data_IF_643434647472
#
_entry.id   IF_643434647472
#
_cell.length_a   1.000
_cell.length_b   1.000
_cell.length_c   1.000
_cell.angle_alpha   90.00
_cell.angle_beta   90.00
_cell.angle_gamma   90.00
#
_symmetry.space_group_name_H-M   'P 1'
#
loop_
_entity.id
_entity.type
_entity.pdbx_description
1 polymer ?
#
# COMPACT_ATOMS: atom_id res chain seq x y z
N UNK A 1 1.43 31.08 6.75
CA UNK A 1 1.60 30.83 5.31
C UNK A 1 0.17 31.05 4.32
N UNK A 2 -0.43 31.75 3.56
CA UNK A 2 -1.72 31.55 2.47
C UNK A 2 -1.74 30.18 1.99
N UNK A 3 -2.73 29.72 1.98
CA UNK A 3 -2.92 28.61 1.80
C UNK A 3 -2.36 28.14 0.37
N UNK A 4 -2.28 29.21 -0.68
CA UNK A 4 -1.81 29.41 -1.88
C UNK A 4 -0.35 29.03 -2.23
N UNK A 5 0.50 29.73 -1.28
CA UNK A 5 1.91 29.19 -0.79
C UNK A 5 2.27 27.71 -0.87
N UNK A 6 1.37 27.23 0.17
CA UNK A 6 1.71 25.74 0.90
C UNK A 6 1.90 25.06 -0.83
N UNK A 7 0.80 25.08 -1.88
CA UNK A 7 0.50 24.71 -2.84
C UNK A 7 0.95 24.35 -3.98
N UNK A 8 1.27 26.11 -4.39
CA UNK A 8 2.73 26.51 -5.03
C UNK A 8 4.23 26.20 -4.75
N UNK A 9 4.27 25.97 -3.60
CA UNK A 9 5.62 25.50 -3.01
C UNK A 9 5.62 23.48 -3.39
N UNK A 10 4.49 23.15 -2.98
CA UNK A 10 4.41 21.74 -3.75
C UNK A 10 4.25 21.73 -5.37
N UNK A 11 3.79 21.97 -5.88
CA UNK A 11 3.74 22.14 -7.40
C UNK A 11 5.60 22.73 -7.65
N UNK A 12 5.76 23.40 -7.27
CA UNK A 12 7.29 23.71 -7.23
C UNK A 12 7.91 22.49 -7.36
N UNK A 13 7.93 22.04 -6.08
CA UNK A 13 8.68 20.67 -5.54
C UNK A 13 8.61 19.64 -6.47
N UNK A 14 7.52 19.76 -6.76
CA UNK A 14 7.15 17.92 -7.90
C UNK A 14 7.90 18.43 -9.48
N UNK A 15 7.68 19.84 -9.45
CA UNK A 15 8.39 20.37 -10.88
C UNK A 15 9.75 20.23 -10.66
N UNK A 16 10.50 20.54 -9.74
CA UNK A 16 11.71 20.72 -9.62
C UNK A 16 12.69 19.48 -9.53
N UNK A 17 11.60 18.36 -8.97
CA UNK A 17 12.24 17.00 -8.79
C UNK A 17 11.61 16.30 -10.16
N UNK A 18 10.83 16.68 -10.90
CA UNK A 18 10.56 15.71 -12.48
C UNK A 18 11.79 16.93 -12.94
N UNK A 19 12.00 18.07 -13.38
CA UNK A 19 12.66 18.05 -13.94
C UNK A 19 14.56 18.24 -14.16
N UNK A 20 14.40 18.23 -12.63
CA UNK A 20 15.76 17.56 -11.89
C UNK A 20 16.13 16.21 -12.24
N UNK A 21 15.17 15.57 -12.25
CA UNK A 21 15.24 13.95 -12.14
C UNK A 21 15.91 13.68 -13.66
N UNK A 22 15.10 14.43 -14.79
CA UNK A 22 14.89 14.33 -15.85
C UNK A 22 16.70 15.02 -16.73
N UNK A 23 16.69 15.71 -16.17
CA UNK A 23 17.76 16.51 -16.08
C UNK A 23 19.21 15.82 -16.21
N UNK A 24 19.15 14.60 -15.10
CA UNK A 24 20.52 14.01 -14.38
C UNK A 24 20.09 13.14 -15.13
N UNK A 25 19.21 12.43 -15.61
CA UNK A 25 18.77 10.73 -16.08
C UNK A 25 19.43 11.17 -18.04
N UNK A 26 19.44 12.27 -18.17
CA UNK A 26 19.76 12.53 -19.70
C UNK A 26 21.22 12.96 -19.54
N UNK A 27 21.63 13.23 -18.96
CA UNK A 27 23.43 13.96 -19.17
C UNK A 27 24.35 12.44 -18.10
N UNK A 28 23.46 11.68 -17.46
CA UNK A 28 24.56 10.82 -16.82
C UNK A 28 25.04 9.69 -17.94
N UNK A 29 26.08 9.35 -17.65
CA UNK A 29 27.21 8.27 -18.70
C UNK A 29 26.73 6.86 -18.39
N UNK A 30 26.56 6.64 -17.29
CA UNK A 30 26.89 5.33 -16.37
C UNK A 30 25.71 4.10 -16.65
N UNK A 31 24.16 4.02 -17.37
CA UNK A 31 23.52 3.65 -17.78
C UNK A 31 23.25 4.06 -18.80
N UNK A 32 22.92 3.06 -19.99
CA UNK A 32 22.27 3.16 -21.21
C UNK A 32 20.52 3.16 -21.17
N UNK A 33 19.98 4.48 -21.04
CA UNK A 33 18.67 4.44 -21.01
C UNK A 33 18.02 4.11 -22.60
N UNK A 34 17.35 3.19 -22.28
CA UNK A 34 16.43 2.64 -23.71
C UNK A 34 14.93 3.19 -23.29
N UNK A 35 15.07 4.15 -24.36
CA UNK A 35 13.55 4.76 -24.02
C UNK A 35 12.41 4.04 -24.66
N UNK A 36 12.57 3.07 -25.86
CA UNK A 36 11.78 2.32 -26.50
C UNK A 36 11.00 0.96 -25.55
N UNK A 37 11.92 0.81 -24.72
CA UNK A 37 11.41 -0.18 -23.33
C UNK A 37 10.23 0.59 -22.27
N UNK A 38 9.97 1.53 -22.63
CA UNK A 38 8.77 2.20 -21.77
C UNK A 38 8.01 1.79 -21.45
N UNK A 39 7.36 1.01 -20.26
CA UNK A 39 6.20 -0.13 -20.30
C UNK A 39 5.04 1.21 -19.45
N UNK A 40 4.16 1.59 -20.11
CA UNK A 40 3.37 3.08 -20.10
C UNK A 40 2.56 2.76 -18.82
N UNK A 41 2.25 3.97 -17.90
CA UNK A 41 1.21 3.93 -17.03
C UNK A 41 -0.14 2.86 -16.75
N UNK A 42 -0.61 3.15 -18.52
CA UNK A 42 -1.93 3.01 -18.63
C UNK A 42 -1.93 0.93 -18.05
N UNK A 43 -0.64 0.62 -18.93
CA UNK A 43 -0.53 -0.90 -18.64
C UNK A 43 -0.91 -1.24 -16.94
N UNK A 44 -0.53 -0.45 -16.42
CA UNK A 44 -0.25 -0.73 -14.71
C UNK A 44 -1.72 -0.71 -14.15
N UNK A 45 -2.52 0.61 -14.15
CA UNK A 45 -4.18 0.87 -14.49
C UNK A 45 -4.62 -0.60 -14.92
N UNK A 46 -4.08 -1.02 -16.46
CA UNK A 46 -5.20 -2.06 -17.11
C UNK A 46 -4.83 -3.02 -15.81
N UNK A 47 -3.72 -3.73 -15.88
CA UNK A 47 -3.21 -4.84 -14.53
C UNK A 47 -3.83 -4.81 -13.37
N UNK A 48 -4.01 -3.79 -12.96
CA UNK A 48 -5.07 -3.60 -11.47
C UNK A 48 -5.61 -3.84 -11.36
N UNK A 49 -6.90 -3.81 -12.97
CA UNK A 49 -8.19 -4.30 -12.89
C UNK A 49 -8.32 -5.63 -12.70
N UNK A 50 -7.36 -6.19 -13.21
CA UNK A 50 -7.00 -8.31 -13.05
C UNK A 50 -6.92 -8.84 -12.14
N UNK A 51 -7.41 -9.96 -12.05
CA UNK A 51 -7.44 -10.97 -10.82
C UNK A 51 -8.00 -10.89 -9.52
N UNK A 52 -7.17 -10.63 -8.77
CA UNK A 52 -7.09 -9.86 -7.31
C UNK A 52 -6.94 -8.75 -7.33
N UNK A 53 -6.62 -7.72 -8.32
CA UNK A 53 -6.09 -6.51 -8.39
C UNK A 53 -4.06 -6.21 -8.63
N UNK A 54 -3.36 -7.51 -8.37
CA UNK A 54 -2.28 -7.34 -8.53
C UNK A 54 -1.36 -8.00 -9.79
N UNK A 55 -0.30 -7.90 -9.46
CA UNK A 55 1.03 -8.03 -10.58
C UNK A 55 0.13 -9.48 -11.58
N UNK A 56 0.79 -9.22 -12.86
CA UNK A 56 -0.39 -10.58 -13.96
C UNK A 56 0.95 -10.84 -14.70
N UNK A 57 1.39 -12.00 -14.64
CA UNK A 57 2.68 -12.42 -15.74
C UNK A 57 2.13 -11.84 -17.08
N UNK A 58 0.92 -12.87 -16.79
CA UNK A 58 0.74 -12.50 -18.58
C UNK A 58 0.61 -11.17 -18.84
N UNK A 59 -0.03 -10.57 -18.61
CA UNK A 59 0.16 -8.91 -18.85
C UNK A 59 1.77 -8.76 -19.25
N UNK A 60 2.72 -8.82 -18.18
CA UNK A 60 3.95 -8.15 -18.12
C UNK A 60 4.56 -8.74 -19.68
N UNK A 61 4.72 -9.93 -19.50
CA UNK A 61 5.07 -10.53 -20.87
C UNK A 61 4.72 -10.11 -22.16
N UNK A 62 3.42 -9.46 -22.19
CA UNK A 62 2.84 -9.01 -23.23
C UNK A 62 3.47 -7.64 -23.38
N UNK A 63 4.06 -7.13 -22.45
CA UNK A 63 4.83 -5.73 -22.55
C UNK A 63 5.99 -6.20 -23.34
N UNK A 64 6.29 -7.25 -22.87
CA UNK A 64 8.01 -7.36 -23.63
C UNK A 64 7.54 -8.03 -25.23
N UNK A 65 6.25 -8.74 -25.92
CA UNK A 65 6.46 -8.61 -27.15
C UNK A 65 5.90 -7.47 -28.29
N UNK A 66 5.12 -6.56 -27.28
CA UNK A 66 4.84 -5.35 -28.03
C UNK A 66 5.95 -4.59 -28.61
N UNK A 67 6.20 -4.08 -30.16
CA UNK A 67 7.28 -3.87 -30.74
C UNK A 67 7.73 -1.92 -30.14
N UNK A 68 6.16 -1.45 -29.91
CA UNK A 68 6.34 0.27 -29.35
C UNK A 68 5.75 0.39 -28.68
N UNK A 69 6.21 1.58 -27.44
CA UNK A 69 5.24 2.02 -26.72
C UNK A 69 3.78 2.57 -26.89
N UNK A 70 3.26 3.16 -27.78
CA UNK A 70 2.21 3.30 -28.68
C UNK A 70 1.64 2.25 -28.08
N UNK A 71 1.97 1.06 -29.18
CA UNK A 71 1.24 -0.54 -29.27
C UNK A 71 1.05 -1.07 -28.08
N UNK A 72 1.88 -0.85 -27.34
CA UNK A 72 1.59 -1.50 -25.30
C UNK A 72 0.47 -0.38 -24.86
N UNK A 73 0.61 0.59 -25.11
CA UNK A 73 -0.54 1.54 -24.94
C UNK A 73 -1.98 1.24 -24.95
N UNK A 74 -1.96 1.24 -26.48
CA UNK A 74 -3.15 1.03 -26.97
C UNK A 74 -3.64 -0.59 -26.27
N UNK A 75 -2.79 -1.55 -26.12
CA UNK A 75 -3.09 -2.66 -26.20
C UNK A 75 -3.92 -2.60 -24.65
N UNK A 76 -3.26 -2.17 -23.58
CA UNK A 76 -3.18 -1.84 -22.50
C UNK A 76 -4.36 -1.23 -21.61
N UNK A 77 -5.15 -0.50 -22.79
CA UNK A 77 -6.28 0.36 -22.85
C UNK A 77 -7.31 -0.42 -23.03
N UNK A 78 -7.48 -0.76 -24.22
CA UNK A 78 -8.24 -2.06 -24.81
C UNK A 78 -8.53 -2.98 -23.75
N UNK A 79 -7.47 -3.17 -22.95
CA UNK A 79 -7.90 -4.66 -22.33
C UNK A 79 -8.14 -3.90 -20.78
N UNK A 80 -7.85 -2.62 -20.54
CA UNK A 80 -8.38 -2.00 -19.51
C UNK A 80 -10.11 -1.93 -19.33
N UNK A 81 -10.56 -1.59 -20.68
CA UNK A 81 -11.98 -1.32 -21.03
C UNK A 81 -12.70 -2.41 -21.39
N UNK A 82 -12.42 -3.76 -22.06
CA UNK A 82 -12.95 -5.19 -21.67
C UNK A 82 -12.99 -5.63 -20.59
N UNK A 83 -12.05 -5.12 -19.73
CA UNK A 83 -12.23 -5.82 -17.60
C UNK A 83 -13.27 -4.68 -17.45
N UNK A 84 -13.60 -3.45 -17.50
CA UNK A 84 -14.31 -2.38 -16.99
C UNK A 84 -15.79 -2.94 -17.84
N UNK A 85 -15.97 -3.26 -19.14
CA UNK A 85 -16.94 -3.12 -19.56
C UNK A 85 -17.49 -5.16 -19.08
N UNK A 86 -16.20 -5.74 -18.55
CA UNK A 86 -17.00 -7.21 -18.19
C UNK A 86 -17.33 -7.12 -16.46
N UNK A 87 -16.64 -6.54 -15.55
CA UNK A 87 -16.92 -6.32 -14.39
C UNK A 87 -18.58 -5.38 -14.27
N UNK A 88 -18.97 -4.35 -15.33
CA UNK A 88 -19.91 -3.46 -14.66
C UNK A 88 -19.75 -2.97 -13.69
N UNK A 89 -20.47 -1.97 -13.58
CA UNK A 89 -20.42 -0.60 -12.28
C UNK A 89 -20.15 -1.64 -10.73
N UNK A 90 -21.29 -2.78 -10.80
CA UNK A 90 -21.71 -3.18 -9.16
C UNK A 90 -20.43 -3.90 -9.20
N UNK A 91 -19.62 -4.57 -10.55
CA UNK A 91 -18.95 -5.61 -10.27
C UNK A 91 -17.78 -5.12 -10.26
N UNK A 92 -17.20 -3.78 -10.59
CA UNK A 92 -16.36 -2.83 -10.24
C UNK A 92 -16.28 -2.67 -8.58
N UNK A 93 -17.25 -2.05 -8.39
CA UNK A 93 -17.36 -1.95 -6.96
C UNK A 93 -17.11 -2.54 -5.69
N UNK A 94 -17.79 -3.93 -5.97
CA UNK A 94 -16.78 -5.35 -5.69
C UNK A 94 -15.60 -5.51 -5.42
N UNK A 95 -15.26 -5.42 -6.64
CA UNK A 95 -13.65 -5.80 -6.96
C UNK A 95 -13.05 -4.46 -6.17
N UNK A 96 -13.11 -3.28 -6.33
CA UNK A 96 -12.70 -2.22 -5.50
C UNK A 96 -12.41 -2.75 -3.83
N UNK A 97 -13.31 -2.95 -3.51
CA UNK A 97 -13.54 -3.70 -1.73
C UNK A 97 -12.61 -4.90 -1.45
N UNK A 98 -13.13 -5.88 -2.47
CA UNK A 98 -11.88 -7.03 -2.52
C UNK A 98 -10.17 -6.78 -2.39
N UNK A 99 -10.30 -5.75 -3.24
CA UNK A 99 -8.79 -5.43 -3.77
C UNK A 99 -7.99 -4.22 -2.80
N UNK A 100 -9.23 -3.79 -1.96
CA UNK A 100 -8.80 -2.66 -0.47
C UNK A 100 -8.52 -3.91 0.39
N UNK A 101 -9.48 -4.67 0.36
CA UNK A 101 -8.82 -5.89 1.91
C UNK A 101 -7.60 -5.95 1.02
N UNK A 102 -7.59 -6.89 0.08
CA UNK A 102 -6.19 -7.49 0.05
C UNK A 102 -5.08 -6.25 -0.09
N UNK A 103 -4.99 -4.97 -0.28
CA UNK A 103 -4.49 -3.92 -0.14
C UNK A 103 -3.86 -3.47 1.33
N UNK A 104 -4.42 -4.03 2.37
CA UNK A 104 -4.62 -3.72 3.74
C UNK A 104 -4.75 -4.87 5.35
N UNK A 105 -5.42 -5.60 4.77
CA UNK A 105 -5.92 -6.72 5.68
C UNK A 105 -4.34 -7.70 6.20
N UNK A 106 -3.42 -7.63 5.73
CA UNK A 106 -2.44 -8.68 5.78
C UNK A 106 -0.98 -7.89 6.37
N UNK A 107 -1.32 -7.97 7.99
CA UNK A 107 -0.10 -6.96 8.47
C UNK A 107 1.31 -7.50 8.43
N UNK A 108 1.51 -8.79 7.82
CA UNK A 108 2.71 -8.98 7.46
C UNK A 108 3.47 -8.31 6.28
N UNK A 109 2.18 -8.03 5.75
CA UNK A 109 2.76 -6.87 4.43
C UNK A 109 3.46 -7.78 3.16
N UNK A 110 2.50 -8.88 3.47
CA UNK A 110 2.74 -10.14 2.57
C UNK A 110 4.25 -10.58 2.68
N UNK A 111 5.11 -10.61 3.96
CA UNK A 111 6.10 -11.27 4.11
C UNK A 111 5.63 -12.82 3.36
N UNK A 112 7.22 -13.22 2.80
CA UNK A 112 7.05 -14.60 2.61
C UNK A 112 5.79 -15.03 1.39
N UNK A 113 4.99 -14.11 0.87
CA UNK A 113 3.90 -15.00 0.58
C UNK A 113 4.51 -15.23 -1.16
N UNK A 114 5.07 -14.81 -1.55
CA UNK A 114 5.99 -14.68 -3.12
C UNK A 114 6.79 -15.60 -2.83
N UNK A 115 7.74 -16.09 -1.78
CA UNK A 115 8.49 -16.78 -1.54
C UNK A 115 9.81 -16.85 -2.08
N UNK A 116 9.73 -16.18 -3.70
CA UNK A 116 11.37 -15.86 -4.32
C UNK A 116 12.37 -14.89 -4.16
N UNK A 117 12.03 -13.96 -2.81
CA UNK A 117 13.25 -13.28 -2.66
C UNK A 117 14.48 -13.48 -1.88
N UNK A 118 14.31 -14.73 -1.31
CA UNK A 118 14.93 -15.02 -0.50
C UNK A 118 16.11 -16.60 -1.31
N UNK A 119 16.52 -16.27 -1.45
CA UNK A 119 17.69 -16.87 -2.28
C UNK A 119 18.43 -18.07 -1.55
N UNK A 120 18.39 -17.77 -0.12
CA UNK A 120 19.31 -18.72 0.84
C UNK A 120 18.71 -20.20 1.20
N UNK A 121 18.98 -21.08 1.28
CA UNK A 121 17.76 -22.09 2.26
C UNK A 121 17.15 -21.56 3.03
N UNK A 122 15.64 -21.23 2.53
CA UNK A 122 14.28 -21.27 3.21
C UNK A 122 14.40 -22.19 4.64
N UNK A 123 15.21 -22.84 5.25
CA UNK A 123 15.04 -23.40 6.32
C UNK A 123 16.47 -23.42 7.53
N UNK A 124 16.07 -22.47 8.72
CA UNK A 124 17.13 -21.76 9.43
C UNK A 124 17.66 -23.19 9.89
N UNK A 125 19.54 -23.02 9.59
CA UNK A 125 19.76 -24.40 10.33
C UNK A 125 21.13 -23.64 11.31
N UNK A 126 21.35 -22.38 11.49
CA UNK A 126 22.23 -21.61 12.19
C UNK A 126 21.78 -22.02 13.60
N UNK A 127 23.03 -21.74 14.87
CA UNK A 127 22.59 -21.43 15.68
C UNK A 127 22.55 -20.23 16.62
N UNK A 128 22.90 -19.71 17.97
CA UNK A 128 22.44 -18.58 18.66
C UNK A 128 21.76 -17.53 18.02
N UNK A 129 21.82 -16.25 18.48
CA UNK A 129 20.93 -15.04 17.93
C UNK A 129 20.40 -14.87 16.65
N UNK A 130 21.25 -15.32 15.72
CA UNK A 130 20.91 -15.25 14.29
C UNK A 130 20.35 -16.16 14.01
N UNK A 131 20.28 -17.54 14.08
CA UNK A 131 20.06 -18.75 14.24
C UNK A 131 18.14 -18.34 14.88
N UNK A 132 17.85 -17.80 15.75
CA UNK A 132 16.89 -17.60 16.49
C UNK A 132 15.81 -16.36 15.64
N UNK A 133 16.76 -15.49 15.33
CA UNK A 133 15.75 -14.31 14.51
C UNK A 133 15.23 -14.95 12.93
N UNK A 134 16.08 -15.81 12.21
CA UNK A 134 15.94 -16.57 11.30
C UNK A 134 15.10 -17.31 11.23
N UNK A 135 14.73 -18.14 12.81
CA UNK A 135 13.16 -19.23 12.81
C UNK A 135 12.00 -18.22 12.69
N UNK A 136 12.12 -17.02 13.15
CA UNK A 136 10.92 -15.93 13.04
C UNK A 136 10.49 -15.52 11.19
N UNK A 137 11.55 -15.21 10.77
CA UNK A 137 11.64 -14.00 9.33
C UNK A 137 11.13 -15.59 7.70
N UNK A 138 12.25 -16.37 8.03
CA UNK A 138 12.68 -18.03 6.95
C UNK A 138 11.03 -18.58 6.98
N UNK A 139 11.18 -19.06 5.50
CA UNK A 139 9.50 -19.46 5.18
C UNK A 139 9.44 -21.17 6.09
N UNK A 140 10.54 -21.93 6.33
CA UNK A 140 10.21 -22.78 7.32
C UNK A 140 10.93 -22.76 8.47
N UNK A 141 10.91 -21.10 8.92
CA UNK A 141 11.17 -21.09 10.44
C UNK A 141 10.24 -21.72 11.53
N UNK A 142 10.25 -22.08 12.79
CA UNK A 142 9.40 -22.49 13.42
C UNK A 142 9.06 -21.38 14.11
N UNK A 143 9.04 -20.31 14.11
CA UNK A 143 8.53 -19.23 15.02
C UNK A 143 7.77 -18.31 13.36
N UNK A 144 8.09 -18.74 12.36
CA UNK A 144 7.28 -17.95 11.04
C UNK A 144 5.74 -17.90 11.49
N UNK A 145 4.96 -18.74 12.28
CA UNK A 145 3.55 -18.51 12.59
C UNK A 145 3.94 -17.21 13.89
N UNK A 146 4.29 -17.26 14.88
CA UNK A 146 4.30 -16.28 15.72
C UNK A 146 4.70 -14.74 15.50
N UNK A 147 5.56 -14.56 14.51
CA UNK A 147 6.07 -13.61 13.46
C UNK A 147 4.76 -13.34 13.14
N UNK A 148 3.73 -13.63 12.29
CA UNK A 148 2.84 -13.64 11.40
C UNK A 148 1.54 -13.18 12.41
N UNK A 149 1.25 -13.81 13.70
CA UNK A 149 0.53 -13.35 14.83
C UNK A 149 0.71 -11.84 15.27
N UNK A 150 2.33 -11.70 15.92
CA UNK A 150 2.48 -10.89 16.72
C UNK A 150 2.35 -9.38 15.78
N UNK A 151 2.78 -9.68 14.21
CA UNK A 151 2.91 -8.25 13.04
C UNK A 151 0.91 -7.95 12.93
N UNK A 152 0.20 -9.43 12.94
CA UNK A 152 -1.29 -9.07 12.69
C UNK A 152 -1.95 -8.04 13.64
N UNK A 153 -1.85 -8.43 15.16
CA UNK A 153 -1.63 -7.62 16.29
C UNK A 153 -1.83 -6.13 16.18
N UNK A 154 -0.19 -6.36 16.36
CA UNK A 154 0.18 -5.05 15.77
C UNK A 154 -0.47 -4.05 14.56
N UNK A 155 -0.48 -4.34 13.53
CA UNK A 155 -1.21 -3.97 12.72
C UNK A 155 -2.75 -3.81 12.67
N UNK A 156 -3.67 -4.68 13.43
CA UNK A 156 -4.78 -3.96 13.79
C UNK A 156 -5.09 -3.43 14.96
N UNK A 157 -3.97 -3.41 16.34
CA UNK A 157 -3.72 -1.80 17.11
C UNK A 157 -3.62 -0.75 16.06
N UNK A 158 -2.81 -0.82 15.54
CA UNK A 158 -2.22 0.29 14.57
C UNK A 158 -3.75 0.91 13.95
N UNK A 159 -4.58 0.17 13.21
CA UNK A 159 -5.02 0.65 12.56
C UNK A 159 -6.62 1.16 13.69
N UNK A 160 -6.98 0.31 14.48
CA UNK A 160 -7.76 0.96 15.46
C UNK A 160 -7.47 2.03 16.26
N UNK A 161 -6.28 2.59 16.64
CA UNK A 161 -5.73 3.61 16.71
C UNK A 161 -5.96 4.76 15.76
N UNK A 162 -5.89 4.51 14.57
CA UNK A 162 -6.00 5.32 13.37
C UNK A 162 -7.77 5.81 13.68
N UNK A 163 -8.55 4.37 13.33
CA UNK A 163 -9.86 4.57 13.16
C UNK A 163 -10.87 5.04 14.61
N UNK A 164 -10.37 4.95 15.37
CA UNK A 164 -10.65 5.51 16.77
C UNK A 164 -10.83 7.05 17.20
N UNK A 165 -9.05 7.74 16.44
CA UNK A 165 -8.98 8.77 16.70
C UNK A 165 -9.37 9.62 15.52
N UNK A 166 -10.62 9.47 15.21
CA UNK A 166 -11.62 10.23 13.52
C UNK A 166 -11.36 11.71 14.03
N UNK A 167 -12.10 11.66 15.59
CA UNK A 167 -12.94 13.31 15.75
C UNK A 167 -11.31 13.90 15.86
N UNK A 168 -10.31 13.70 15.84
CA UNK A 168 -8.56 14.92 16.12
C UNK A 168 -8.99 15.67 14.55
N UNK A 169 -9.25 16.77 14.91
CA UNK A 169 -8.80 17.65 13.93
C UNK A 169 -8.31 18.86 12.97
N UNK A 170 -7.15 18.60 14.13
CA UNK A 170 -5.52 18.89 13.85
C UNK A 170 -5.22 18.83 12.33
N UNK A 171 -4.71 20.25 11.50
CA UNK A 171 -3.94 20.04 10.57
C UNK A 171 -3.38 18.86 10.25
N UNK A 172 -1.97 18.72 10.74
CA UNK A 172 -1.19 17.37 10.59
C UNK A 172 -1.88 16.23 10.65
N UNK A 173 -2.81 16.06 11.39
CA UNK A 173 -3.92 14.73 11.45
C UNK A 173 -4.30 14.70 9.75
N UNK A 174 -5.02 15.99 9.55
CA UNK A 174 -5.97 15.66 8.06
C UNK A 174 -4.83 15.79 7.15
N UNK A 175 -3.73 16.29 7.43
CA UNK A 175 -2.34 16.36 6.37
C UNK A 175 -2.31 14.67 6.08
N UNK A 176 -1.91 13.62 6.76
CA UNK A 176 -1.86 12.44 7.17
C UNK A 176 -2.78 11.61 6.78
N UNK A 177 -4.05 11.89 7.00
CA UNK A 177 -5.02 11.07 6.52
C UNK A 177 -5.71 11.51 5.33
N UNK A 178 -5.07 12.43 4.34
CA UNK A 178 -5.07 12.67 3.15
C UNK A 178 -4.20 12.23 2.08
N UNK A 179 -2.80 12.22 2.89
CA UNK A 179 -1.64 11.66 2.70
C UNK A 179 -1.82 9.81 2.26
N UNK A 180 -2.38 9.15 3.28
CA UNK A 180 -3.26 7.89 3.35
C UNK A 180 -4.26 7.18 2.58
N UNK A 181 -5.29 8.40 2.32
CA UNK A 181 -6.59 8.00 1.27
C UNK A 181 -5.70 8.54 -0.19
N UNK A 182 -5.01 8.84 -0.65
CA UNK A 182 -4.10 9.07 -1.51
C UNK A 182 -3.50 8.37 -2.24
N UNK A 183 -2.37 7.45 -0.63
CA UNK A 183 -2.15 6.21 -1.32
C UNK A 183 -3.31 5.18 -1.39
N UNK A 184 -4.51 4.97 -0.47
CA UNK A 184 -5.35 4.00 -1.06
C UNK A 184 -5.95 4.12 -2.48
N UNK A 185 -6.17 5.33 -2.83
CA UNK A 185 -6.55 6.05 -4.18
C UNK A 185 -5.43 5.06 -5.12
N UNK A 186 -4.50 5.75 -4.98
CA UNK A 186 -3.13 5.18 -6.10
C UNK A 186 -3.09 3.47 -6.29
N UNK A 187 -3.25 2.93 -5.24
CA UNK A 187 -3.21 1.57 -4.98
C UNK A 187 -4.84 0.70 -5.47
N UNK A 188 -5.41 1.51 -6.01
CA UNK A 188 -6.83 0.81 -6.10
C UNK A 188 -7.07 1.29 -7.36
N UNK A 189 -6.58 2.31 -8.47
CA UNK A 189 -5.98 2.76 -9.67
C UNK A 189 -5.55 1.98 -10.27
N UNK A 190 -3.98 1.58 -9.62
CA UNK A 190 -2.91 0.92 -10.20
C UNK A 190 -2.59 -0.65 -9.83
N UNK A 191 -1.45 -1.21 -10.29
CA UNK A 191 -1.12 -2.41 -10.37
C UNK A 191 -0.99 -2.71 -8.52
N UNK A 192 -1.84 -2.94 -7.59
CA UNK A 192 -1.83 -3.48 -6.28
C UNK A 192 -2.03 -5.03 -5.51
N UNK A 193 -2.89 -5.06 -4.87
CA UNK A 193 -3.68 -6.50 -4.03
C UNK A 193 -2.82 -6.94 -3.54
N UNK A 194 -1.55 -6.20 -2.73
CA UNK A 194 -0.96 -7.03 -1.83
C UNK A 194 -0.72 -5.62 -0.96
N UNK A 195 -0.17 -6.06 0.35
CA UNK A 195 -0.35 -5.07 1.41
C UNK A 195 0.74 -5.00 1.62
N UNK A 196 1.88 -5.30 1.06
CA UNK A 196 3.60 -4.46 0.40
C UNK A 196 3.78 -3.13 0.42
N UNK A 197 2.74 -2.97 -0.50
CA UNK A 197 2.53 -1.68 -0.81
C UNK A 197 2.36 -0.08 -0.22
N UNK A 198 1.80 -0.90 1.34
CA UNK A 198 1.72 -0.21 2.30
C UNK A 198 2.99 0.34 2.98
N UNK A 199 4.02 -0.59 2.99
CA UNK A 199 5.48 -0.19 3.44
C UNK A 199 5.78 1.40 3.34
N UNK A 200 5.75 1.50 2.09
CA UNK A 200 6.01 3.05 1.46
C UNK A 200 4.96 4.02 2.55
N UNK A 201 4.01 3.81 2.93
CA UNK A 201 3.39 4.70 3.43
C UNK A 201 3.09 3.99 5.56
N UNK A 202 3.85 3.60 5.75
CA UNK A 202 3.80 3.32 7.33
C UNK A 202 4.25 4.04 7.89
N UNK A 203 5.25 5.38 7.63
CA UNK A 203 5.67 6.04 8.42
C UNK A 203 5.01 7.27 8.86
N UNK A 204 4.34 7.21 7.86
CA UNK A 204 3.01 8.37 7.84
C UNK A 204 1.65 7.61 9.03
N UNK A 205 1.00 6.29 8.54
CA UNK A 205 0.15 5.88 9.87
C UNK A 205 0.41 5.67 10.94
N UNK A 206 1.85 5.57 11.32
CA UNK A 206 2.92 5.21 12.41
C UNK A 206 2.21 6.52 13.22
N UNK A 207 3.13 7.67 12.67
CA UNK A 207 2.43 9.11 13.04
C UNK A 207 1.12 9.23 13.14
N UNK A 208 0.61 9.24 12.67
CA UNK A 208 -0.84 9.54 12.13
C UNK A 208 -1.41 8.65 13.92
N UNK A 209 -1.14 7.85 13.87
CA UNK A 209 -1.81 6.90 14.89
C UNK A 209 -1.24 7.36 16.07
N UNK A 210 0.17 7.04 16.09
CA UNK A 210 0.45 7.99 17.36
C UNK A 210 0.56 9.85 17.66
N UNK A 211 0.04 10.36 16.86
CA UNK A 211 -1.21 11.81 17.06
C UNK A 211 -2.21 11.59 17.56
N UNK A 212 -3.43 10.43 17.16
CA UNK A 212 -4.46 10.46 17.69
C UNK A 212 -4.42 9.11 18.89
N UNK A 213 -3.68 8.55 18.80
CA UNK A 213 -3.49 7.40 20.01
C UNK A 213 -4.30 7.74 21.72
N UNK A 214 -4.43 9.50 22.21
CA UNK A 214 -4.89 9.75 22.80
C UNK A 214 -6.28 10.10 23.02
N UNK A 215 -7.16 10.64 21.79
CA UNK A 215 -8.49 10.60 21.45
C UNK A 215 -8.78 9.16 21.04
N UNK A 216 -7.86 8.29 20.46
CA UNK A 216 -8.56 6.94 20.78
C UNK A 216 -8.61 6.02 21.96
N UNK A 217 -8.18 6.30 22.97
CA UNK A 217 -7.77 6.14 24.22
C UNK A 217 -9.38 6.99 24.73
N UNK A 218 -9.52 7.81 25.03
CA UNK A 218 -10.54 8.70 25.28
C UNK A 218 -11.96 7.88 24.88
N UNK A 219 -11.96 7.94 23.04
CA UNK A 219 -13.03 7.11 22.44
C UNK A 219 -13.64 5.94 23.42
N UNK A 220 -13.03 4.91 24.10
CA UNK A 220 -12.95 3.71 24.40
C UNK A 220 -13.06 3.93 26.17
N UNK A 221 -12.68 4.86 26.44
CA UNK A 221 -13.65 5.26 28.40
C UNK A 221 -14.53 5.59 28.36
N UNK A 222 -14.95 6.74 26.95
CA UNK A 222 -16.40 7.18 27.08
C UNK A 222 -17.36 6.22 26.71
N UNK A 223 -17.15 5.22 26.58
CA UNK A 223 -17.56 3.87 25.79
C UNK A 223 -17.86 2.83 27.02
N UNK A 224 -16.87 2.95 27.74
CA UNK A 224 -16.78 2.18 29.42
C UNK A 224 -17.77 3.14 30.17
N UNK A 225 -18.05 4.29 30.37
CA UNK A 225 -18.54 4.71 30.99
C UNK A 225 -20.39 5.32 30.71
N UNK A 226 -20.45 4.89 29.55
CA UNK A 226 -21.34 5.24 28.93
C UNK A 226 -22.74 3.44 29.21
N UNK A 227 -21.84 2.69 29.15
CA UNK A 227 -22.21 0.71 29.42
C UNK A 227 -22.40 0.98 31.24
N UNK A 228 -21.47 1.65 32.16
CA UNK A 228 -21.33 1.26 33.18
C UNK A 228 -23.09 2.34 33.43
N UNK A 229 -23.22 2.98 32.84
CA UNK A 229 -23.98 4.01 33.74
C UNK A 229 -25.37 3.35 32.95
N UNK A 230 -25.71 2.75 32.18
CA UNK A 230 -27.13 1.96 31.79
C UNK A 230 -27.40 1.02 32.49
N UNK A 231 -26.10 0.29 32.75
CA UNK A 231 -26.20 -1.21 33.64
C UNK A 231 -26.69 -0.15 35.06
N UNK A 232 -26.05 0.41 35.79
CA UNK A 232 -26.66 0.93 36.98
C UNK A 232 -28.36 1.90 37.09
N UNK A 233 -28.42 2.27 35.66
CA UNK A 233 -29.83 2.93 35.48
C UNK A 233 -30.84 1.80 35.26
N UNK A 234 -30.66 0.05 35.18
CA UNK A 234 -31.49 -0.61 35.17
C UNK A 234 -31.65 -1.53 36.34
N UNK A 235 -31.36 -0.64 37.68
CA UNK A 235 -31.06 -1.71 39.21
C UNK A 235 -32.18 -0.78 39.69
#
# INVERSE_FOLDING_TARGET
>A
MPKWGLLLLCVVALGAGYFGGKQVTNNQNYIVVNRLRAVPAIHFISMGVSGDGGYNPKDALKMGELPTVKARSDYSKKLLVKRLKKLGPVGYAKFLILKHRNNTADGTFAWVKEGHFINENPTPQETGFSGFLRQFVYLYGTHLGDFRYISQVWWVFLLGLVAFGWHNKQKMTQLFRLAILGGFAYLLLFEGGRSRYLIQYLPVIILLATMVANDSRKFFVGLSKIALREHNDLK
#
